data_IF_296752360028
#
_entry.id   IF_296752360028
#
_cell.length_a   1.000
_cell.length_b   1.000
_cell.length_c   1.000
_cell.angle_alpha   90.00
_cell.angle_beta   90.00
_cell.angle_gamma   90.00
#
_symmetry.space_group_name_H-M   'P 1'
#
loop_
_entity.id
_entity.type
_entity.pdbx_description
1 polymer ?
#
# COMPACT_ATOMS: atom_id res chain seq x y z
N UNK A 1 0.52 73.64 -20.93
CA UNK A 1 1.78 72.71 -19.64
C UNK A 1 0.72 71.78 -18.96
N UNK A 2 -0.50 72.65 -19.09
CA UNK A 2 -1.98 71.84 -18.10
C UNK A 2 -2.33 70.17 -18.34
N UNK A 3 -1.94 70.27 -19.59
CA UNK A 3 -2.02 68.63 -19.79
C UNK A 3 -1.47 67.69 -19.92
N UNK A 4 -0.42 67.60 -19.80
CA UNK A 4 1.30 66.98 -19.64
C UNK A 4 0.74 66.54 -17.98
N UNK A 5 0.77 67.59 -17.05
CA UNK A 5 0.46 66.90 -15.60
C UNK A 5 -0.76 66.19 -15.48
N UNK A 6 -2.16 66.30 -16.12
CA UNK A 6 -3.26 65.44 -16.00
C UNK A 6 -2.54 64.03 -16.20
N UNK A 7 -1.80 63.98 -17.31
CA UNK A 7 -1.35 62.88 -17.70
C UNK A 7 -0.68 62.00 -16.88
N UNK A 8 0.55 63.02 -16.27
CA UNK A 8 1.40 62.54 -15.52
C UNK A 8 0.35 61.64 -14.24
N UNK A 9 -0.48 62.81 -13.78
CA UNK A 9 -1.14 62.37 -13.02
C UNK A 9 -2.01 60.94 -12.82
N UNK A 10 -2.41 60.97 -14.10
CA UNK A 10 -3.50 59.49 -14.59
C UNK A 10 -2.28 58.29 -14.10
N UNK A 11 -1.18 58.68 -15.01
CA UNK A 11 -0.27 57.07 -14.39
C UNK A 11 0.08 57.08 -13.41
N UNK A 12 0.53 57.62 -12.62
CA UNK A 12 0.51 57.90 -11.05
C UNK A 12 -0.34 57.15 -10.46
N UNK A 13 -1.80 57.56 -10.87
CA UNK A 13 -3.09 56.72 -10.16
C UNK A 13 -3.04 55.20 -10.52
N UNK A 14 -2.59 54.64 -11.71
CA UNK A 14 -2.74 53.73 -12.56
C UNK A 14 -1.66 52.58 -11.88
N UNK A 15 -0.41 53.58 -11.64
CA UNK A 15 0.23 52.48 -11.22
C UNK A 15 0.42 52.61 -9.48
N UNK A 16 -0.45 53.66 -8.79
CA UNK A 16 -0.60 52.89 -7.29
C UNK A 16 -1.86 52.17 -7.20
N UNK A 17 -2.75 51.86 -7.96
CA UNK A 17 -3.83 50.68 -8.37
C UNK A 17 -3.14 49.51 -8.66
N UNK A 18 -2.45 49.21 -9.82
CA UNK A 18 -1.62 48.27 -9.65
C UNK A 18 -0.38 47.51 -8.96
N UNK A 19 -0.31 48.54 -8.21
CA UNK A 19 0.46 48.18 -6.85
C UNK A 19 -0.22 47.74 -5.31
N UNK A 20 -1.51 48.41 -5.38
CA UNK A 20 -2.17 47.72 -4.63
C UNK A 20 -3.41 46.27 -4.91
N UNK A 21 -3.53 45.70 -6.16
CA UNK A 21 -4.31 44.75 -6.62
C UNK A 21 -3.31 43.70 -6.40
N UNK A 22 -2.18 43.13 -6.58
CA UNK A 22 -1.16 42.02 -6.60
C UNK A 22 -0.93 41.56 -5.48
N UNK A 23 -1.54 41.79 -3.98
CA UNK A 23 -1.46 41.12 -2.47
C UNK A 23 -3.04 40.90 -2.27
N UNK A 24 -3.38 40.71 -3.27
CA UNK A 24 -5.14 40.26 -2.84
C UNK A 24 -6.68 39.69 -3.61
N UNK A 25 -5.76 38.79 -4.36
CA UNK A 25 -6.35 37.74 -4.56
C UNK A 25 -6.17 36.62 -3.74
N UNK A 26 -6.95 36.55 -2.87
CA UNK A 26 -7.07 35.32 -2.24
C UNK A 26 -8.34 35.15 -1.39
N UNK A 27 -9.62 35.00 -2.42
CA UNK A 27 -10.52 34.53 -1.97
C UNK A 27 -10.45 33.14 -1.43
N UNK A 28 -10.44 32.84 -0.36
CA UNK A 28 -10.62 31.72 0.01
C UNK A 28 -12.01 31.07 -0.42
N UNK A 29 -12.18 30.10 -1.09
CA UNK A 29 -12.90 29.34 -1.36
C UNK A 29 -13.09 28.44 -0.62
N UNK A 30 -13.76 28.86 0.39
CA UNK A 30 -14.54 28.18 1.75
C UNK A 30 -15.91 27.64 1.15
N UNK A 31 -15.96 26.88 -0.19
CA UNK A 31 -17.07 26.36 -0.44
C UNK A 31 -17.61 25.57 0.15
N UNK A 32 -18.68 25.81 0.94
CA UNK A 32 -19.37 24.44 2.12
C UNK A 32 -18.94 23.36 1.11
N UNK A 33 -18.26 22.68 1.68
CA UNK A 33 -17.58 21.22 1.02
C UNK A 33 -19.01 20.76 1.08
N UNK A 34 -20.00 20.82 0.11
CA UNK A 34 -20.70 19.62 -0.09
C UNK A 34 -20.18 18.18 0.30
N UNK A 35 -20.38 17.38 1.05
CA UNK A 35 -19.74 15.92 1.06
C UNK A 35 -19.92 15.28 0.07
N UNK A 36 -19.13 15.23 -0.82
CA UNK A 36 -19.20 14.12 -2.34
C UNK A 36 -20.01 13.29 -1.98
N UNK A 37 -21.26 13.18 -2.23
CA UNK A 37 -21.88 12.68 -1.84
C UNK A 37 -22.07 10.72 -2.39
N UNK A 38 -21.05 9.72 -2.19
CA UNK A 38 -20.52 9.14 -2.61
C UNK A 38 -21.87 7.81 -3.03
N UNK A 39 -23.10 7.37 -1.93
CA UNK A 39 -24.12 7.20 -1.66
C UNK A 39 -25.05 7.66 -1.38
N UNK A 40 -26.47 7.98 -1.87
CA UNK A 40 -27.39 8.37 -1.35
C UNK A 40 -28.27 8.20 -0.27
N UNK A 41 -27.74 6.89 -0.41
CA UNK A 41 -28.95 5.98 1.86
C UNK A 41 -27.66 6.05 1.95
N UNK A 42 -26.56 6.24 2.23
CA UNK A 42 -25.39 6.58 3.15
C UNK A 42 -24.88 7.99 3.62
N UNK A 43 -25.55 8.48 4.56
CA UNK A 43 -25.25 9.73 4.96
C UNK A 43 -24.06 9.28 5.78
N UNK A 44 -22.61 10.58 6.19
CA UNK A 44 -21.84 10.70 6.45
C UNK A 44 -22.03 10.39 7.74
N UNK A 45 -22.55 10.68 8.55
CA UNK A 45 -23.29 9.77 10.00
C UNK A 45 -23.56 8.13 10.49
N UNK A 46 -23.19 7.31 9.31
CA UNK A 46 -23.97 6.70 8.82
C UNK A 46 -22.44 5.26 9.22
N UNK A 47 -22.85 4.21 10.36
CA UNK A 47 -21.47 3.49 10.91
C UNK A 47 -21.05 2.84 9.97
N UNK A 48 -21.40 2.70 8.19
CA UNK A 48 -20.94 1.99 7.52
C UNK A 48 -20.07 3.06 6.64
N UNK A 49 -20.55 4.28 6.61
CA UNK A 49 -20.00 5.42 5.79
C UNK A 49 -18.03 5.24 5.62
N UNK A 50 -17.51 4.90 6.93
CA UNK A 50 -16.43 5.39 6.41
C UNK A 50 -15.37 3.83 5.61
N UNK A 51 -16.37 2.71 6.17
CA UNK A 51 -15.64 1.51 5.51
C UNK A 51 -16.34 1.54 3.70
N UNK A 52 -17.43 2.10 3.42
CA UNK A 52 -17.50 1.86 1.93
C UNK A 52 -17.21 3.09 1.38
N UNK A 53 -16.56 4.28 2.11
CA UNK A 53 -15.90 5.22 1.30
C UNK A 53 -14.60 4.71 0.77
N UNK A 54 -13.75 3.91 1.97
CA UNK A 54 -12.15 3.18 1.36
C UNK A 54 -12.37 2.47 0.74
N UNK A 55 -13.46 1.41 1.07
CA UNK A 55 -13.87 0.10 -0.32
C UNK A 55 -14.49 0.73 -1.77
N UNK A 56 -14.90 2.51 -2.10
CA UNK A 56 -15.04 3.16 -3.19
C UNK A 56 -14.20 3.78 -3.55
N UNK A 57 -13.07 3.86 -3.00
CA UNK A 57 -11.90 5.12 -3.56
C UNK A 57 -11.02 3.76 -3.80
N UNK A 58 -11.14 2.53 -3.66
CA UNK A 58 -10.28 1.16 -3.75
C UNK A 58 -10.82 0.76 -5.46
N UNK A 59 -12.43 1.52 -5.25
CA UNK A 59 -12.64 0.30 -6.76
C UNK A 59 -13.23 -0.87 -6.63
N UNK A 60 -13.29 -0.89 -5.11
CA UNK A 60 -13.61 -2.67 -4.69
C UNK A 60 -15.57 -2.61 -4.57
N UNK A 61 -15.98 -1.46 -4.75
CA UNK A 61 -17.12 -1.33 -4.31
C UNK A 61 -18.03 0.16 -5.44
N UNK A 62 -18.99 -0.46 -6.31
CA UNK A 62 -19.27 1.39 -6.93
C UNK A 62 -20.61 1.73 -7.18
N UNK A 63 -21.36 0.60 -5.83
CA UNK A 63 -23.15 0.78 -5.90
C UNK A 63 -23.91 0.30 -7.01
N UNK A 64 -25.19 0.97 -7.18
CA UNK A 64 -25.92 0.95 -8.57
C UNK A 64 -26.03 1.83 -8.63
N UNK A 65 -26.37 1.72 -10.62
CA UNK A 65 -26.78 2.97 -11.25
C UNK A 65 -27.52 3.83 -10.71
N UNK A 66 -28.60 3.78 -9.63
CA UNK A 66 -29.26 4.71 -9.21
C UNK A 66 -28.41 5.45 -8.04
N UNK A 67 -27.14 5.34 -7.73
CA UNK A 67 -26.10 6.09 -7.07
C UNK A 67 -26.32 5.86 -5.44
N UNK A 68 -27.11 4.29 -5.24
CA UNK A 68 -27.09 3.88 -4.14
C UNK A 68 -26.08 2.35 -3.90
N UNK A 69 -26.12 2.32 -2.63
CA UNK A 69 -25.03 1.19 -1.87
C UNK A 69 -26.10 -0.13 -1.78
N UNK A 70 -27.37 -0.01 -0.95
CA UNK A 70 -28.73 -0.94 -0.65
C UNK A 70 -28.08 -1.94 0.38
N UNK A 71 -27.53 -1.28 1.51
CA UNK A 71 -26.82 -2.41 2.86
C UNK A 71 -27.91 -2.77 3.33
N UNK A 72 -29.10 -2.69 3.34
CA UNK A 72 -30.40 -3.46 4.21
C UNK A 72 -30.76 -4.45 3.21
N UNK A 73 -30.36 -4.75 1.83
CA UNK A 73 -30.86 -6.05 1.15
C UNK A 73 -29.80 -6.85 1.36
N UNK A 74 -30.18 -8.13 1.44
CA UNK A 74 -29.15 -8.90 1.05
C UNK A 74 -28.38 -9.11 -0.28
N UNK A 75 -27.12 -9.69 -0.02
CA UNK A 75 -26.33 -9.60 -1.24
C UNK A 75 -26.41 -10.67 -1.90
N UNK A 76 -26.65 -10.40 -3.67
CA UNK A 76 -25.96 -11.86 -4.40
C UNK A 76 -25.24 -12.51 -4.33
N UNK A 77 -24.96 -14.17 -4.31
CA UNK A 77 -23.78 -14.53 -4.66
C UNK A 77 -22.84 -14.13 -5.71
N UNK A 78 -23.59 -13.08 -7.14
CA UNK A 78 -23.10 -12.53 -7.58
C UNK A 78 -22.16 -11.49 -7.65
N UNK A 79 -22.64 -10.85 -6.58
CA UNK A 79 -21.84 -9.20 -6.15
C UNK A 79 -21.22 -9.55 -5.22
N UNK A 80 -21.00 -10.62 -4.30
CA UNK A 80 -20.35 -11.12 -3.04
C UNK A 80 -19.23 -11.86 -4.00
N UNK A 81 -18.88 -12.65 -5.62
CA UNK A 81 -18.33 -12.87 -6.38
C UNK A 81 -17.37 -11.94 -7.26
N UNK A 82 -17.95 -10.71 -7.49
CA UNK A 82 -17.63 -9.58 -8.02
C UNK A 82 -16.57 -9.10 -6.61
N UNK A 83 -17.06 -8.39 -5.85
CA UNK A 83 -15.77 -8.08 -4.58
C UNK A 83 -14.89 -8.92 -4.69
N UNK A 84 -14.96 -10.33 -4.25
CA UNK A 84 -14.10 -10.73 -3.72
C UNK A 84 -12.60 -11.26 -5.52
N UNK A 85 -13.30 -10.53 -6.83
CA UNK A 85 -12.51 -11.17 -7.99
C UNK A 85 -11.62 -9.82 -7.92
N UNK A 86 -12.38 -8.50 -7.53
CA UNK A 86 -11.65 -7.10 -7.68
C UNK A 86 -10.94 -7.10 -6.60
N UNK A 87 -10.49 -7.62 -5.79
CA UNK A 87 -9.88 -8.02 -4.03
C UNK A 87 -8.51 -8.41 -4.60
N UNK A 88 -9.22 -9.87 -4.97
CA UNK A 88 -7.96 -10.42 -5.74
C UNK A 88 -7.16 -9.83 -6.71
N UNK A 89 -7.57 -9.60 -7.41
CA UNK A 89 -6.62 -8.43 -8.52
C UNK A 89 -6.22 -7.56 -7.89
N UNK A 90 -6.66 -6.75 -6.47
CA UNK A 90 -5.96 -5.44 -5.88
C UNK A 90 -4.63 -6.04 -5.22
N UNK A 91 -4.97 -7.49 -4.17
CA UNK A 91 -4.12 -7.98 -3.95
C UNK A 91 -2.89 -8.10 -4.45
N UNK A 92 -3.32 -9.37 -5.83
CA UNK A 92 -2.11 -9.58 -7.20
C UNK A 92 -0.96 -8.29 -7.03
N UNK A 93 -2.12 -6.99 -7.66
CA UNK A 93 -0.69 -5.90 -7.93
C UNK A 93 -0.35 -5.28 -6.88
N UNK A 94 -0.38 -5.69 -5.33
CA UNK A 94 -0.02 -4.79 -4.38
C UNK A 94 0.73 -6.04 -4.63
N UNK A 95 0.91 -7.09 -4.71
CA UNK A 95 2.10 -8.18 -4.53
C UNK A 95 3.11 -7.88 -5.90
N UNK A 96 2.80 -7.69 -6.92
CA UNK A 96 3.98 -7.39 -7.95
C UNK A 96 4.64 -5.80 -7.62
N UNK A 97 3.81 -5.35 -7.00
CA UNK A 97 4.49 -3.68 -6.63
C UNK A 97 5.63 -3.79 -5.77
N UNK A 98 5.48 -4.30 -4.60
CA UNK A 98 6.15 -5.41 -3.60
C UNK A 98 7.39 -6.01 -4.17
N UNK A 99 6.82 -6.72 -5.11
CA UNK A 99 7.79 -8.17 -5.95
C UNK A 99 9.30 -7.44 -6.44
N UNK A 100 8.43 -6.05 -7.20
CA UNK A 100 9.31 -5.15 -7.81
C UNK A 100 10.46 -4.14 -6.83
N UNK A 101 9.79 -4.21 -5.57
CA UNK A 101 11.04 -3.69 -4.80
C UNK A 101 11.61 -4.41 -4.28
N UNK A 102 11.39 -5.77 -4.09
CA UNK A 102 12.77 -6.77 -3.70
C UNK A 102 13.02 -7.26 -4.82
N UNK A 103 12.73 -7.25 -6.12
CA UNK A 103 14.00 -7.84 -7.49
C UNK A 103 14.84 -6.04 -7.34
N UNK A 104 14.95 -5.51 -7.12
CA UNK A 104 15.42 -4.06 -7.07
C UNK A 104 16.84 -3.84 -6.03
N UNK A 105 15.95 -4.70 -5.21
CA UNK A 105 17.13 -4.97 -3.66
C UNK A 105 18.16 -6.07 -3.74
N UNK A 106 17.40 -6.98 -4.60
CA UNK A 106 18.01 -8.43 -5.08
C UNK A 106 18.86 -7.70 -6.30
N UNK A 107 18.89 -7.09 -7.38
CA UNK A 107 19.51 -6.60 -8.09
C UNK A 107 21.21 -5.66 -7.39
N UNK A 108 20.92 -5.51 -6.05
CA UNK A 108 21.99 -5.35 -5.45
C UNK A 108 22.76 -6.24 -4.17
N UNK A 109 21.90 -7.44 -4.51
CA UNK A 109 22.04 -8.26 -3.32
C UNK A 109 23.27 -9.58 -4.06
N UNK A 110 24.34 -9.09 -4.58
CA UNK A 110 25.87 -9.67 -4.99
C UNK A 110 26.50 -8.04 -4.29
N UNK A 111 26.06 -8.15 -2.77
CA UNK A 111 27.23 -7.47 -1.38
C UNK A 111 26.39 -7.88 -0.64
N UNK A 112 25.42 -8.88 0.20
CA UNK A 112 24.82 -9.36 1.51
C UNK A 112 26.13 -9.69 2.31
N UNK A 113 27.25 -9.44 1.68
CA UNK A 113 28.19 -9.82 2.70
C UNK A 113 28.95 -9.03 3.35
N UNK A 114 28.87 -7.57 2.49
CA UNK A 114 29.32 -6.32 3.17
C UNK A 114 28.61 -5.21 4.18
N UNK A 115 27.21 -5.93 4.64
CA UNK A 115 26.44 -5.00 5.67
C UNK A 115 26.44 -5.38 7.21
N UNK A 116 26.74 -6.98 6.97
CA UNK A 116 27.60 -7.34 8.45
C UNK A 116 29.30 -6.84 8.39
N UNK A 117 29.95 -6.76 7.74
CA UNK A 117 31.17 -6.51 7.66
C UNK A 117 31.06 -4.71 7.73
N UNK A 118 30.01 -3.64 7.14
CA UNK A 118 29.92 -2.32 7.85
C UNK A 118 29.89 -2.40 9.44
N UNK A 119 28.93 -2.92 9.60
CA UNK A 119 28.63 -3.01 10.89
C UNK A 119 30.20 -3.52 12.03
N UNK A 120 30.09 -4.74 11.24
CA UNK A 120 31.87 -5.09 12.48
C UNK A 120 32.78 -4.12 12.42
N UNK A 121 33.35 -3.59 11.18
CA UNK A 121 33.94 -1.84 10.94
C UNK A 121 33.41 -0.96 11.87
N UNK A 122 32.20 -0.24 12.11
CA UNK A 122 31.57 0.42 12.98
C UNK A 122 32.04 0.20 14.34
N UNK A 123 31.65 -1.21 14.65
CA UNK A 123 31.70 -1.46 15.96
C UNK A 123 32.92 -1.18 16.22
N UNK A 124 34.10 -1.88 15.48
CA UNK A 124 35.21 -1.70 16.38
C UNK A 124 36.13 0.15 15.69
N UNK A 125 35.75 0.56 14.91
CA UNK A 125 36.04 2.09 14.84
C UNK A 125 35.52 2.36 16.61
N UNK A 126 34.18 2.62 16.91
CA UNK A 126 33.29 2.95 18.05
C UNK A 126 34.41 2.34 19.28
N UNK A 127 34.86 1.35 18.93
CA UNK A 127 35.67 0.43 20.50
C UNK A 127 36.93 0.93 20.67
N UNK A 128 37.69 1.63 19.53
CA UNK A 128 38.72 2.16 19.47
C UNK A 128 38.35 4.07 19.86
N UNK A 129 37.79 4.43 19.78
CA UNK A 129 37.83 5.62 19.94
C UNK A 129 36.85 6.21 21.38
N UNK A 130 36.08 5.17 22.07
CA UNK A 130 35.55 5.40 23.58
C UNK A 130 36.38 4.45 24.83
N UNK A 131 37.35 4.93 25.04
CA UNK A 131 38.27 4.93 26.31
C UNK A 131 37.09 4.49 27.78
N UNK A 132 36.84 3.42 27.24
CA UNK A 132 35.52 2.96 28.40
C UNK A 132 35.86 1.82 28.92
N UNK A 133 35.75 1.77 31.12
CA UNK A 133 36.02 1.02 31.49
C UNK A 133 35.34 -0.09 30.81
N UNK A 134 36.15 -1.35 31.44
CA UNK A 134 36.08 -2.78 30.96
C UNK A 134 34.21 -3.35 31.19
N UNK A 135 33.93 -2.89 31.99
CA UNK A 135 32.50 -3.71 32.74
C UNK A 135 31.30 -2.91 31.57
N UNK A 136 31.25 -1.43 31.07
CA UNK A 136 30.53 -1.43 30.41
C UNK A 136 30.52 -1.85 28.85
N UNK A 137 31.67 -2.24 28.35
CA UNK A 137 32.10 -2.73 27.03
C UNK A 137 31.36 -4.07 27.17
N UNK A 138 31.70 -4.86 28.28
CA UNK A 138 30.91 -6.06 28.57
C UNK A 138 29.09 -6.11 28.16
N UNK A 139 28.72 -4.97 29.11
CA UNK A 139 27.19 -4.95 28.97
C UNK A 139 26.94 -4.74 27.53
N UNK A 140 27.40 -4.12 27.06
CA UNK A 140 26.95 -3.22 25.13
C UNK A 140 27.53 -4.94 24.75
N UNK A 141 27.94 -5.70 24.52
CA UNK A 141 28.64 -6.95 23.88
C UNK A 141 27.90 -8.05 24.01
N UNK A 142 27.08 -7.76 25.15
CA UNK A 142 25.70 -8.95 26.30
C UNK A 142 24.93 -8.72 25.39
N UNK A 143 24.57 -7.82 25.32
CA UNK A 143 23.05 -6.76 24.68
C UNK A 143 23.21 -6.98 22.77
N UNK A 144 24.41 -6.55 22.23
CA UNK A 144 24.69 -6.83 21.12
C UNK A 144 24.13 -8.16 20.88
N UNK A 145 25.22 -9.02 20.93
CA UNK A 145 25.09 -10.54 21.02
C UNK A 145 23.69 -11.35 21.38
N UNK A 146 22.55 -11.07 22.46
CA UNK A 146 21.74 -10.97 22.67
C UNK A 146 21.03 -10.59 21.02
N UNK A 147 20.89 -9.77 20.79
CA UNK A 147 20.12 -9.28 19.61
C UNK A 147 20.89 -9.53 18.31
N UNK A 148 21.71 -10.57 18.37
CA UNK A 148 22.36 -10.75 17.27
C UNK A 148 21.50 -12.39 17.21
N UNK A 149 21.34 -13.11 18.48
CA UNK A 149 21.07 -14.52 18.40
C UNK A 149 19.03 -14.48 17.97
N UNK A 150 18.48 -13.10 18.51
CA UNK A 150 17.27 -12.66 18.02
C UNK A 150 17.27 -12.73 16.71
N UNK A 151 17.86 -12.13 16.40
CA UNK A 151 18.27 -11.98 14.51
C UNK A 151 18.15 -13.85 13.63
N UNK A 152 19.21 -14.00 14.28
CA UNK A 152 19.30 -15.37 13.96
C UNK A 152 17.99 -16.44 13.98
N UNK A 153 17.06 -15.86 15.41
CA UNK A 153 15.95 -17.08 15.67
C UNK A 153 14.94 -16.63 14.13
N UNK A 154 15.26 -15.39 14.25
CA UNK A 154 13.72 -14.70 13.27
C UNK A 154 14.15 -15.20 11.75
N UNK A 155 14.97 -15.29 11.21
CA UNK A 155 15.77 -15.94 10.04
C UNK A 155 15.34 -17.41 10.39
N UNK A 156 15.71 -18.13 10.77
CA UNK A 156 14.65 -19.13 11.44
C UNK A 156 13.19 -19.68 10.94
N UNK A 157 12.97 -18.59 11.42
CA UNK A 157 11.04 -18.80 11.40
C UNK A 157 10.68 -18.55 10.51
N UNK A 158 11.34 -17.40 9.39
CA UNK A 158 10.84 -16.95 8.18
C UNK A 158 10.98 -17.92 7.12
N UNK A 159 12.15 -18.81 7.20
CA UNK A 159 12.59 -19.96 6.32
C UNK A 159 11.56 -21.29 6.53
N UNK A 160 11.40 -21.32 8.11
CA UNK A 160 10.60 -22.12 8.38
C UNK A 160 8.88 -22.02 7.76
N UNK A 161 8.44 -20.59 7.67
CA UNK A 161 7.47 -20.05 7.05
C UNK A 161 7.12 -20.16 5.79
N UNK A 162 8.40 -19.56 4.90
CA UNK A 162 8.31 -20.28 3.61
C UNK A 162 8.29 -22.03 3.14
N UNK A 163 8.92 -23.00 3.90
CA UNK A 163 8.68 -24.05 3.67
C UNK A 163 7.27 -24.68 4.13
N UNK A 164 6.65 -23.64 5.08
CA UNK A 164 5.14 -24.70 5.28
C UNK A 164 4.19 -23.81 4.07
N UNK A 165 4.27 -22.12 3.67
CA UNK A 165 3.51 -21.84 2.54
C UNK A 165 4.22 -22.81 1.08
N UNK A 166 5.23 -22.87 0.93
CA UNK A 166 5.44 -24.13 -0.29
C UNK A 166 4.83 -25.34 0.42
N UNK A 167 4.54 -26.11 1.36
CA UNK A 167 3.84 -27.36 1.05
C UNK A 167 2.43 -27.21 0.94
N UNK A 168 2.05 -25.85 1.45
CA UNK A 168 0.53 -25.54 0.92
C UNK A 168 0.25 -25.27 -0.21
N UNK A 169 1.14 -24.96 -1.34
CA UNK A 169 0.96 -24.97 -2.38
C UNK A 169 0.88 -25.93 -2.93
N UNK A 170 1.61 -27.01 -2.39
CA UNK A 170 1.90 -28.22 -3.15
C UNK A 170 0.49 -28.73 -3.30
N UNK A 171 0.62 -28.77 -2.01
CA UNK A 171 -0.83 -29.73 -1.73
C UNK A 171 -2.18 -29.21 -1.83
N UNK A 172 -1.99 -28.25 -2.25
CA UNK A 172 -3.26 -27.68 -3.25
C UNK A 172 -3.14 -28.20 -4.52
N UNK A 173 -2.03 -27.95 -5.43
CA UNK A 173 -1.96 -28.29 -6.75
C UNK A 173 -2.13 -29.99 -6.91
N UNK A 174 -1.63 -30.57 -5.90
CA UNK A 174 -1.82 -31.59 -6.39
C UNK A 174 -3.53 -32.29 -5.59
N UNK A 175 -4.02 -32.00 -5.14
CA UNK A 175 -5.72 -32.04 -4.97
C UNK A 175 -6.16 -31.63 -6.45
N UNK A 176 -5.63 -30.72 -6.64
CA UNK A 176 -6.50 -30.31 -7.96
C UNK A 176 -6.53 -31.16 -8.89
N UNK A 177 -5.01 -31.65 -9.37
CA UNK A 177 -4.63 -32.35 -10.29
C UNK A 177 -5.18 -33.94 -10.02
N UNK A 178 -5.45 -34.49 -8.85
CA UNK A 178 -5.94 -35.58 -8.86
C UNK A 178 -7.78 -35.78 -8.77
N UNK A 179 -8.39 -34.19 -8.97
CA UNK A 179 -9.90 -33.65 -9.04
C UNK A 179 -9.91 -34.06 -10.87
N UNK A 180 -8.84 -33.03 -11.07
CA UNK A 180 -9.14 -33.11 -12.62
C UNK A 180 -8.73 -34.55 -13.34
N UNK A 181 -8.13 -35.32 -12.76
CA UNK A 181 -7.77 -36.67 -13.54
C UNK A 181 -9.15 -37.88 -13.50
N UNK A 182 -9.74 -37.25 -12.14
CA UNK A 182 -10.99 -38.32 -11.81
C UNK A 182 -12.11 -37.75 -12.24
N UNK A 183 -12.18 -36.31 -12.96
CA UNK A 183 -13.31 -35.84 -14.31
C UNK A 183 -12.89 -36.30 -15.67
N UNK A 184 -11.51 -36.53 -15.97
CA UNK A 184 -11.34 -36.70 -17.34
C UNK A 184 -11.78 -37.98 -17.89
N UNK A 185 -11.46 -39.19 -16.01
CA UNK A 185 -11.69 -40.08 -15.98
C UNK A 185 -13.45 -40.50 -16.38
N UNK A 186 -13.37 -39.87 -15.64
CA UNK A 186 -15.49 -39.96 -15.70
C UNK A 186 -15.85 -39.60 -16.73
N UNK A 187 -15.74 -38.82 -17.99
CA UNK A 187 -16.12 -38.19 -19.11
C UNK A 187 -15.97 -39.12 -20.00
N UNK A 188 -14.23 -39.63 -19.80
CA UNK A 188 -13.70 -40.88 -20.79
C UNK A 188 -14.66 -41.80 -20.45
N UNK A 189 -15.15 -42.57 -19.43
CA UNK A 189 -16.18 -43.69 -19.47
C UNK A 189 -17.72 -43.19 -20.21
N UNK A 190 -18.22 -42.36 -19.54
CA UNK A 190 -19.61 -41.71 -20.18
C UNK A 190 -19.35 -41.55 -21.75
N UNK A 191 -18.31 -41.71 -22.50
CA UNK A 191 -18.04 -41.46 -23.97
C UNK A 191 -17.84 -43.17 -24.56
N UNK A 192 -17.49 -43.63 -23.47
CA UNK A 192 -17.63 -45.56 -24.16
C UNK A 192 -19.04 -46.01 -23.84
N UNK A 193 -19.65 -45.73 -22.42
CA UNK A 193 -21.03 -46.00 -22.53
C UNK A 193 -21.85 -45.42 -23.93
N UNK A 194 -21.22 -44.93 -24.27
CA UNK A 194 -22.59 -44.09 -26.01
C UNK A 194 -22.10 -44.07 -27.20
N UNK A 195 -21.04 -45.17 -27.41
CA UNK A 195 -20.43 -45.29 -28.83
C UNK A 195 -20.69 -47.08 -28.61
#
# INVERSE_FOLDING_TARGET
>A
MRNRIILSLFLIFFSIIFLITNDTVCFAQNAPTIPVKFFTDVPPNHWAYEALLKLYQLGLITGYPDGTYKGNQPMTRYEIALIVYKMLIYLQNQIDENKNYVQKSNDNSTNSENSSQSFDQMVNDILSKVNISKEELQLIKDLVNEFRNELISFEQQYKSLEARVKALEDDNTSNILSIVSIVISTISILIALFL
#
